data_IF_190939677346
#
_entry.id   IF_190939677346
#
_cell.length_a   1.000
_cell.length_b   1.000
_cell.length_c   1.000
_cell.angle_alpha   90.00
_cell.angle_beta   90.00
_cell.angle_gamma   90.00
#
_symmetry.space_group_name_H-M   'P 1'
#
loop_
_entity.id
_entity.type
_entity.pdbx_description
1 polymer ?
#
# COMPACT_ATOMS: atom_id res chain seq x y z
N UNK A 1 4.39 4.89 -20.32
CA UNK A 1 4.31 5.12 -18.47
C UNK A 1 3.77 6.80 -18.58
N UNK A 2 3.07 7.25 -17.98
CA UNK A 2 2.71 8.53 -17.60
C UNK A 2 3.56 9.15 -17.22
N UNK A 3 4.00 10.54 -17.45
CA UNK A 3 4.92 11.20 -16.87
C UNK A 3 4.66 11.63 -15.44
N UNK A 4 3.92 11.56 -14.95
CA UNK A 4 3.64 11.93 -13.80
C UNK A 4 4.21 10.44 -12.78
N UNK A 5 3.72 9.38 -13.25
CA UNK A 5 4.09 7.95 -12.59
C UNK A 5 5.92 7.53 -12.78
N UNK A 6 6.38 8.25 -13.95
CA UNK A 6 7.45 8.07 -14.32
C UNK A 6 8.32 9.08 -12.84
N UNK A 7 8.02 10.48 -13.04
CA UNK A 7 8.51 11.44 -11.90
C UNK A 7 8.58 11.02 -10.80
N UNK A 8 7.42 10.87 -9.95
CA UNK A 8 7.33 10.36 -8.82
C UNK A 8 8.26 9.45 -8.14
N UNK A 9 8.27 7.86 -9.37
CA UNK A 9 9.31 6.89 -8.97
C UNK A 9 10.58 7.20 -9.04
N UNK A 10 11.04 8.75 -10.05
CA UNK A 10 12.56 8.95 -9.99
C UNK A 10 12.92 9.75 -8.70
N UNK A 11 11.80 10.40 -8.08
CA UNK A 11 12.35 11.25 -7.11
C UNK A 11 11.76 10.55 -5.49
N UNK A 12 11.14 9.38 -5.30
CA UNK A 12 11.34 8.32 -4.40
C UNK A 12 12.47 7.79 -4.37
N UNK A 13 12.89 6.97 -5.58
CA UNK A 13 14.08 6.22 -5.99
C UNK A 13 15.32 7.08 -5.70
N UNK A 14 15.46 8.32 -5.64
CA UNK A 14 16.52 9.06 -5.69
C UNK A 14 17.93 8.32 -4.21
N UNK A 15 18.96 8.02 -4.65
CA UNK A 15 19.91 7.12 -3.78
C UNK A 15 19.89 7.84 -2.93
N UNK A 16 20.57 9.59 -3.03
CA UNK A 16 21.08 10.13 -1.46
C UNK A 16 19.69 10.45 -0.94
N UNK A 17 19.92 9.88 0.37
CA UNK A 17 18.53 10.22 1.21
C UNK A 17 18.21 11.44 1.71
N UNK A 18 18.70 12.82 1.67
CA UNK A 18 18.40 13.77 1.85
C UNK A 18 17.90 14.51 0.72
N UNK A 19 18.02 14.04 -0.47
CA UNK A 19 17.41 14.58 -1.29
C UNK A 19 16.11 13.60 -1.75
N UNK A 20 15.94 12.83 -1.81
CA UNK A 20 14.50 11.75 -1.60
C UNK A 20 13.55 13.13 -1.16
N UNK A 21 12.58 12.83 -1.76
CA UNK A 21 10.64 13.05 -1.90
C UNK A 21 10.17 12.25 -0.71
N UNK A 22 9.82 13.35 0.39
CA UNK A 22 9.37 12.87 2.04
C UNK A 22 10.64 12.87 2.63
N UNK A 23 12.00 13.67 2.08
CA UNK A 23 13.06 13.75 3.38
C UNK A 23 13.35 15.53 3.49
N UNK A 24 12.38 16.00 3.01
CA UNK A 24 12.39 17.41 3.85
C UNK A 24 11.34 17.68 4.45
N UNK A 25 11.27 18.86 5.45
CA UNK A 25 10.88 18.85 6.95
C UNK A 25 9.33 18.92 6.61
N UNK A 26 8.12 18.62 5.34
CA UNK A 26 6.55 18.42 5.32
C UNK A 26 6.86 17.05 5.24
N UNK A 27 7.52 15.68 5.33
CA UNK A 27 7.48 14.32 4.83
C UNK A 27 6.69 14.36 4.18
N UNK A 28 5.67 13.65 4.46
CA UNK A 28 4.44 12.77 3.65
C UNK A 28 3.73 14.25 2.47
N UNK A 29 3.43 15.26 3.24
CA UNK A 29 3.54 16.34 2.42
C UNK A 29 3.49 16.69 1.17
N UNK A 30 4.78 16.46 1.10
CA UNK A 30 6.00 16.02 -0.29
C UNK A 30 5.69 14.96 -1.37
N UNK A 31 5.09 13.68 -0.78
CA UNK A 31 4.56 12.96 -1.67
C UNK A 31 2.88 13.22 -1.90
N UNK A 32 2.08 13.67 -1.18
CA UNK A 32 0.94 13.53 -1.18
C UNK A 32 0.70 14.88 -2.38
N UNK A 33 1.46 15.57 -2.54
CA UNK A 33 1.11 16.90 -3.27
C UNK A 33 2.08 16.71 -4.58
N UNK A 34 2.52 15.45 -5.07
CA UNK A 34 2.63 15.50 -6.36
C UNK A 34 1.78 15.39 -7.46
N UNK A 35 2.20 15.65 -8.86
CA UNK A 35 1.36 15.71 -9.93
C UNK A 35 0.56 14.55 -9.75
N UNK A 36 1.15 13.27 -10.05
CA UNK A 36 0.61 11.88 -10.13
C UNK A 36 -0.25 11.60 -9.01
N UNK A 37 -0.98 11.88 -7.69
CA UNK A 37 -1.66 12.03 -7.02
C UNK A 37 -2.48 13.31 -6.64
N UNK A 38 -3.05 14.32 -8.28
CA UNK A 38 -3.47 15.38 -8.21
C UNK A 38 -5.23 15.24 -7.93
N UNK A 39 -5.76 14.35 -8.78
CA UNK A 39 -6.62 13.36 -8.22
C UNK A 39 -7.72 12.76 -7.29
N UNK A 40 -6.40 13.22 -6.03
CA UNK A 40 -6.91 12.26 -4.96
C UNK A 40 -7.08 13.18 -4.19
N UNK A 41 -8.15 12.95 -3.21
CA UNK A 41 -8.61 13.74 -2.01
C UNK A 41 -8.51 12.74 -0.99
N UNK A 42 -7.36 13.48 -0.20
CA UNK A 42 -6.58 12.31 0.81
C UNK A 42 -7.43 12.38 2.47
N UNK A 43 -8.31 13.32 2.28
CA UNK A 43 -9.30 13.33 3.46
C UNK A 43 -10.54 11.93 3.19
N UNK A 44 -11.07 11.99 1.98
CA UNK A 44 -11.98 11.07 1.42
C UNK A 44 -11.06 9.42 1.35
N UNK A 45 -10.24 9.19 0.70
CA UNK A 45 -9.02 8.19 1.20
C UNK A 45 -9.13 7.69 2.86
N UNK A 46 -8.55 9.18 3.70
CA UNK A 46 -8.47 8.73 5.42
C UNK A 46 -10.01 8.02 5.86
N UNK A 47 -11.00 8.78 5.12
CA UNK A 47 -12.41 8.40 5.98
C UNK A 47 -13.17 7.70 4.53
N UNK A 48 -12.23 6.06 4.30
CA UNK A 48 -12.34 5.18 3.16
C UNK A 48 -13.72 5.81 2.19
N UNK A 49 -14.12 6.57 2.06
CA UNK A 49 -15.04 7.05 1.06
C UNK A 49 -15.27 7.13 -0.33
N UNK A 50 -13.48 7.18 -1.08
CA UNK A 50 -13.43 6.40 -1.87
C UNK A 50 -13.59 4.93 -2.31
N UNK A 51 -14.68 4.64 -3.26
CA UNK A 51 -14.62 3.54 -3.58
C UNK A 51 -13.57 2.85 -4.30
N UNK A 52 -12.82 1.59 -3.72
CA UNK A 52 -11.46 1.00 -4.19
C UNK A 52 -11.30 0.34 -5.46
N UNK A 53 -11.00 0.21 -6.18
CA UNK A 53 -11.17 -0.01 -7.80
C UNK A 53 -11.22 -1.73 -7.46
N UNK A 54 -10.73 -2.43 -6.90
CA UNK A 54 -11.29 -3.76 -7.04
C UNK A 54 -11.59 -4.13 -5.53
N UNK A 55 -12.40 -4.85 -5.52
CA UNK A 55 -13.25 -5.61 -4.52
C UNK A 55 -12.81 -7.11 -4.19
N UNK A 56 -12.01 -7.75 -3.66
CA UNK A 56 -11.97 -9.04 -3.62
C UNK A 56 -13.15 -9.82 -3.37
N UNK A 57 -13.05 -11.28 -4.17
CA UNK A 57 -14.36 -12.25 -4.08
C UNK A 57 -14.30 -12.69 -2.78
N UNK A 58 -15.28 -12.54 -1.99
CA UNK A 58 -15.26 -12.99 -0.32
C UNK A 58 -16.50 -14.13 -0.46
N UNK A 59 -16.36 -15.45 -0.32
CA UNK A 59 -17.40 -16.36 -0.26
C UNK A 59 -18.49 -16.34 1.30
N UNK A 60 -17.58 -16.27 2.33
CA UNK A 60 -17.82 -16.50 3.88
C UNK A 60 -16.58 -15.55 4.81
N UNK A 61 -17.20 -15.80 6.05
CA UNK A 61 -16.36 -14.93 7.05
C UNK A 61 -15.04 -16.07 7.15
N UNK A 62 -14.88 -17.17 6.44
CA UNK A 62 -13.83 -18.51 6.93
C UNK A 62 -13.23 -18.32 5.19
N UNK A 63 -13.51 -17.55 4.17
CA UNK A 63 -13.19 -17.78 3.40
C UNK A 63 -11.62 -17.62 3.15
N UNK A 64 -10.67 -18.40 2.52
CA UNK A 64 -9.06 -18.32 2.73
C UNK A 64 -8.32 -18.71 1.21
N UNK A 65 -9.37 -18.76 0.07
CA UNK A 65 -8.92 -18.38 -1.47
C UNK A 65 -8.13 -17.09 -1.92
N UNK A 66 -8.25 -16.12 -1.64
CA UNK A 66 -6.94 -15.38 -1.37
C UNK A 66 -6.00 -15.67 -0.90
N UNK A 67 -5.86 -16.17 -0.50
CA UNK A 67 -4.00 -16.34 0.66
C UNK A 67 -3.56 -17.66 -0.36
N UNK A 68 -2.26 -18.30 0.13
CA UNK A 68 -1.73 -18.91 -0.95
C UNK A 68 -2.24 -20.93 0.07
N UNK A 69 -2.51 -21.63 -0.85
CA UNK A 69 -3.06 -22.73 -0.60
C UNK A 69 -2.01 -23.69 0.31
N UNK A 70 -0.82 -23.03 -0.24
CA UNK A 70 0.53 -23.78 0.59
C UNK A 70 0.07 -23.87 1.97
N UNK A 71 -0.19 -22.45 2.40
CA UNK A 71 -0.38 -22.48 3.91
C UNK A 71 -1.66 -22.56 4.71
N UNK A 72 -3.14 -22.32 3.75
CA UNK A 72 -3.79 -22.54 4.24
C UNK A 72 -4.18 -24.31 3.83
N UNK A 73 -3.58 -25.12 3.56
CA UNK A 73 -4.06 -26.89 3.56
C UNK A 73 -3.02 -27.41 4.53
N UNK A 74 -2.09 -26.22 5.34
CA UNK A 74 -1.80 -27.15 6.40
C UNK A 74 -2.49 -26.81 8.01
N UNK A 75 -2.46 -27.88 9.05
CA UNK A 75 -3.70 -27.59 10.22
C UNK A 75 -3.62 -27.09 11.16
N UNK A 76 -3.50 -25.82 11.24
CA UNK A 76 -3.53 -24.76 12.03
C UNK A 76 -3.51 -24.57 13.84
N UNK A 77 -2.25 -25.34 13.81
CA UNK A 77 -1.69 -25.91 15.23
C UNK A 77 -0.50 -24.86 15.70
N UNK A 78 -0.81 -24.30 16.82
CA UNK A 78 0.47 -23.39 17.82
C UNK A 78 1.79 -24.43 17.54
N UNK A 79 3.00 -24.12 17.72
CA UNK A 79 4.21 -24.83 17.73
C UNK A 79 4.61 -24.38 19.06
N UNK A 80 4.55 -25.85 19.75
CA UNK A 80 5.01 -26.37 21.24
C UNK A 80 6.84 -25.33 21.44
N UNK A 81 6.36 -24.45 22.55
CA UNK A 81 7.63 -23.88 22.94
C UNK A 81 7.70 -24.80 24.42
N UNK A 82 9.17 -24.91 24.18
CA UNK A 82 9.84 -25.27 25.28
C UNK A 82 9.73 -24.64 26.74
N UNK A 83 9.15 -24.59 27.73
CA UNK A 83 9.41 -23.68 28.59
C UNK A 83 10.37 -23.73 29.78
#
# INVERSE_FOLDING_TARGET
>A
MPRDSVSILQKLLTREPDQRLGSGPTDAQEIMNQPFFRNISWDDIYHKRVPPPFLPSIKSATDTSNFDSEFTSVTPVLTPVQS
#
